data_IF_394174286889
#
_entry.id   IF_394174286889
#
_cell.length_a   1.000
_cell.length_b   1.000
_cell.length_c   1.000
_cell.angle_alpha   90.00
_cell.angle_beta   90.00
_cell.angle_gamma   90.00
#
_symmetry.space_group_name_H-M   'P 1'
#
loop_
_entity.id
_entity.type
_entity.pdbx_description
1 polymer ?
#
# COMPACT_ATOMS: atom_id res chain seq x y z
N UNK A 1 39.64 -12.97 -15.01
CA UNK A 1 39.33 -11.54 -14.06
C UNK A 1 37.28 -11.53 -14.11
N UNK A 2 37.14 -11.54 -12.78
CA UNK A 2 35.66 -11.04 -12.16
C UNK A 2 35.29 -10.31 -12.87
N UNK A 3 34.53 -9.94 -13.97
CA UNK A 3 33.33 -8.91 -14.24
C UNK A 3 32.59 -8.26 -13.18
N UNK A 4 33.23 -7.23 -12.52
CA UNK A 4 32.45 -6.88 -11.28
C UNK A 4 31.00 -6.39 -11.71
N UNK A 5 30.13 -6.90 -11.28
CA UNK A 5 28.71 -6.93 -11.59
C UNK A 5 28.66 -5.93 -11.14
N UNK A 6 27.58 -4.60 -11.27
CA UNK A 6 27.01 -3.37 -11.16
C UNK A 6 25.78 -3.90 -10.28
N UNK A 7 25.86 -3.44 -9.30
CA UNK A 7 24.80 -3.32 -8.24
C UNK A 7 23.53 -2.74 -9.18
N UNK A 8 22.39 -3.29 -8.41
CA UNK A 8 21.23 -2.73 -8.83
C UNK A 8 20.59 -1.68 -7.80
N UNK A 9 20.08 -0.34 -8.09
CA UNK A 9 20.03 0.55 -7.14
C UNK A 9 18.56 1.33 -7.55
N UNK A 10 17.33 1.44 -6.36
CA UNK A 10 16.90 2.47 -6.53
C UNK A 10 17.94 3.90 -6.68
N UNK A 11 17.45 4.26 -7.27
CA UNK A 11 18.00 5.96 -7.42
C UNK A 11 16.86 7.07 -6.47
N UNK A 12 15.86 6.68 -6.97
CA UNK A 12 14.76 8.12 -5.62
C UNK A 12 13.55 6.87 -5.99
N UNK A 13 12.91 7.51 -4.94
CA UNK A 13 11.58 7.31 -4.52
C UNK A 13 10.50 7.78 -5.78
N UNK A 14 9.46 7.09 -5.78
CA UNK A 14 8.21 7.33 -6.81
C UNK A 14 7.23 7.11 -5.57
N UNK A 15 6.28 8.38 -5.51
CA UNK A 15 5.26 8.44 -4.64
C UNK A 15 5.60 8.32 -3.07
N UNK A 16 4.73 7.83 -2.58
CA UNK A 16 4.81 7.87 -1.39
C UNK A 16 5.39 6.22 -0.50
N UNK A 17 5.44 6.28 0.93
CA UNK A 17 5.75 4.86 1.43
C UNK A 17 5.09 4.03 0.82
N UNK A 18 3.49 3.82 0.54
CA UNK A 18 3.28 2.78 -0.10
C UNK A 18 3.43 1.95 -1.39
N UNK A 19 3.94 3.24 -2.39
CA UNK A 19 4.88 3.01 -3.64
C UNK A 19 6.03 2.68 -3.36
N UNK A 20 6.56 3.32 -2.35
CA UNK A 20 8.07 2.37 -2.34
C UNK A 20 8.45 1.11 -1.68
N UNK A 21 7.50 0.51 -0.74
CA UNK A 21 7.31 -1.23 -0.45
C UNK A 21 6.94 -1.62 -1.31
N UNK A 22 6.25 -1.34 -2.55
CA UNK A 22 6.22 -2.11 -4.07
C UNK A 22 7.23 -2.13 -4.84
N UNK A 23 8.02 -0.84 -4.67
CA UNK A 23 9.38 -0.81 -5.52
C UNK A 23 10.82 -1.63 -5.28
N UNK A 24 10.76 -1.30 -3.48
CA UNK A 24 11.76 -2.38 -2.86
C UNK A 24 11.12 -4.01 -3.28
N UNK A 25 10.03 -4.31 -2.86
CA UNK A 25 9.78 -5.61 -3.33
C UNK A 25 9.74 -6.37 -4.65
N UNK A 26 9.62 -5.39 -6.01
CA UNK A 26 9.92 -5.76 -7.02
C UNK A 26 11.66 -5.64 -7.19
N UNK A 27 12.47 -4.69 -6.47
CA UNK A 27 13.67 -4.80 -7.35
C UNK A 27 14.68 -5.91 -6.30
N UNK A 28 13.57 -6.35 -5.16
CA UNK A 28 14.70 -7.23 -4.32
C UNK A 28 14.40 -8.85 -5.07
N UNK A 29 12.71 -9.22 -5.29
CA UNK A 29 12.56 -9.93 -6.17
C UNK A 29 13.50 -10.46 -7.26
N UNK A 30 13.90 -9.21 -7.97
CA UNK A 30 15.13 -9.36 -9.02
C UNK A 30 16.17 -9.80 -8.85
N UNK A 31 16.58 -8.81 -8.03
CA UNK A 31 18.19 -9.22 -7.33
C UNK A 31 18.27 -10.32 -6.75
N UNK A 32 17.00 -10.85 -6.17
CA UNK A 32 17.86 -12.57 -5.41
C UNK A 32 17.28 -13.49 -6.52
N UNK A 33 16.42 -13.57 -7.53
CA UNK A 33 15.98 -14.41 -8.28
C UNK A 33 17.54 -14.63 -9.62
N UNK A 34 18.41 -14.11 -9.43
CA UNK A 34 19.47 -13.77 -10.73
C UNK A 34 20.52 -14.31 -10.21
N UNK A 35 21.10 -15.63 -10.91
CA UNK A 35 22.27 -16.57 -10.47
C UNK A 35 23.79 -15.92 -10.99
N UNK A 36 24.53 -15.26 -9.86
CA UNK A 36 24.10 -15.21 -9.11
C UNK A 36 23.70 -13.84 -8.52
N UNK A 37 22.90 -14.10 -7.21
CA UNK A 37 21.69 -13.14 -6.76
C UNK A 37 22.82 -11.25 -7.21
N UNK A 38 22.57 -10.77 -7.41
CA UNK A 38 22.59 -8.97 -7.41
C UNK A 38 22.63 -8.49 -5.94
N UNK A 39 23.54 -7.46 -6.06
CA UNK A 39 23.47 -6.42 -4.83
C UNK A 39 22.33 -5.74 -5.29
N UNK A 40 22.01 -5.14 -3.94
CA UNK A 40 20.42 -4.29 -4.40
C UNK A 40 20.72 -2.97 -3.29
N UNK A 41 21.24 -1.47 -3.78
CA UNK A 41 21.14 -0.40 -2.44
C UNK A 41 19.97 0.22 -3.11
N UNK A 42 18.80 1.28 -1.81
CA UNK A 42 18.24 1.83 -2.03
C UNK A 42 18.68 3.25 -1.22
N UNK A 43 17.77 4.39 -1.58
CA UNK A 43 17.91 5.98 -0.97
C UNK A 43 17.47 5.73 0.65
N UNK A 44 18.03 6.59 1.17
CA UNK A 44 17.20 6.78 2.54
C UNK A 44 16.08 7.05 2.93
N UNK A 45 15.16 6.22 3.55
CA UNK A 45 13.75 6.35 3.87
C UNK A 45 13.29 6.38 4.93
N UNK A 46 12.66 7.27 5.19
CA UNK A 46 11.89 8.03 7.24
C UNK A 46 11.02 6.59 7.71
N UNK A 47 10.50 5.74 7.23
CA UNK A 47 9.95 4.74 7.59
C UNK A 47 10.41 3.44 7.24
N UNK A 48 11.03 3.68 6.32
CA UNK A 48 12.13 2.01 6.00
C UNK A 48 13.17 2.12 6.09
N UNK A 49 14.31 0.71 6.76
CA UNK A 49 15.52 0.38 7.10
C UNK A 49 15.44 -0.71 6.35
N UNK A 50 16.70 -0.70 5.29
CA UNK A 50 16.99 -1.83 4.74
C UNK A 50 18.59 -2.15 5.10
N UNK A 51 19.13 -2.99 5.84
CA UNK A 51 20.12 -3.33 6.21
C UNK A 51 20.99 -3.36 4.08
N UNK A 52 21.84 -1.58 3.79
CA UNK A 52 22.36 -2.54 2.95
C UNK A 52 23.87 -0.95 3.62
N UNK A 53 24.88 -2.00 3.14
CA UNK A 53 26.16 -1.29 3.27
C UNK A 53 25.91 -0.01 2.28
N UNK A 54 25.81 1.06 2.47
CA UNK A 54 26.03 2.12 1.59
C UNK A 54 27.51 1.95 0.47
N UNK A 55 26.95 1.70 -0.90
CA UNK A 55 28.27 1.15 -1.76
C UNK A 55 29.04 2.08 -1.87
N UNK A 56 30.34 1.11 -1.40
CA UNK A 56 31.76 2.22 -1.72
C UNK A 56 32.17 2.62 -2.84
N UNK A 57 32.07 3.60 -2.92
CA UNK A 57 32.86 4.02 -4.00
C UNK A 57 32.05 4.56 -5.50
N UNK A 58 31.93 6.22 -6.13
CA UNK A 58 30.60 6.47 -6.90
C UNK A 58 30.02 5.25 -8.33
N UNK A 59 29.55 4.29 -8.29
CA UNK A 59 28.85 3.62 -9.10
C UNK A 59 27.91 3.97 -9.71
N UNK A 60 27.61 4.75 -10.88
CA UNK A 60 26.37 4.90 -11.28
C UNK A 60 25.37 4.06 -11.66
N UNK A 61 24.20 4.22 -10.88
CA UNK A 61 23.16 3.79 -10.73
C UNK A 61 22.65 3.26 -12.66
N UNK A 62 22.16 2.27 -12.43
CA UNK A 62 21.75 1.96 -14.19
C UNK A 62 20.33 1.85 -14.63
N UNK A 63 19.50 2.21 -13.27
CA UNK A 63 18.15 1.99 -13.39
C UNK A 63 17.42 2.88 -12.77
N UNK A 64 16.24 3.36 -13.29
CA UNK A 64 15.41 4.63 -12.44
C UNK A 64 14.58 4.00 -11.39
N UNK A 65 14.17 4.56 -10.33
CA UNK A 65 12.88 4.21 -9.60
C UNK A 65 11.90 4.09 -10.06
N UNK A 66 11.63 4.79 -10.96
CA UNK A 66 10.08 4.38 -11.82
C UNK A 66 9.89 2.77 -11.97
N UNK A 67 11.42 2.21 -12.80
CA UNK A 67 11.13 0.89 -13.15
C UNK A 67 10.54 0.26 -12.92
N UNK A 68 11.11 -0.23 -10.99
CA UNK A 68 10.28 -1.14 -10.02
C UNK A 68 8.59 -0.71 -9.77
N UNK A 69 7.94 0.26 -10.32
CA UNK A 69 6.53 0.35 -10.02
C UNK A 69 5.80 -0.01 -11.34
N UNK A 70 5.92 0.47 -12.62
CA UNK A 70 5.24 0.30 -14.05
C UNK A 70 5.45 -0.74 -15.07
N UNK A 71 5.26 -1.51 -15.43
CA UNK A 71 5.15 -2.55 -16.59
C UNK A 71 5.61 -1.47 -17.60
N UNK A 72 5.84 0.05 -18.27
CA UNK A 72 6.04 0.52 -19.08
C UNK A 72 7.55 0.72 -19.59
N UNK A 73 8.70 0.12 -18.71
CA UNK A 73 10.07 0.61 -18.50
C UNK A 73 10.60 -1.20 -18.93
N UNK A 74 9.91 -2.19 -19.43
CA UNK A 74 9.90 -3.36 -19.44
C UNK A 74 11.24 -3.24 -20.58
N UNK A 75 11.38 -2.11 -21.73
CA UNK A 75 12.37 -2.24 -22.36
C UNK A 75 13.60 -2.20 -22.17
N UNK A 76 14.06 -1.68 -21.03
CA UNK A 76 15.27 -1.86 -19.75
C UNK A 76 15.48 -2.94 -19.67
N UNK A 77 14.89 -3.83 -19.37
CA UNK A 77 15.13 -5.50 -18.90
C UNK A 77 14.05 -6.28 -19.29
N UNK A 78 14.31 -6.88 -20.38
CA UNK A 78 13.04 -7.62 -21.51
C UNK A 78 12.96 -8.77 -20.80
N UNK A 79 13.61 -9.39 -20.09
CA UNK A 79 13.42 -10.47 -19.01
C UNK A 79 12.32 -10.28 -17.55
N UNK A 80 11.61 -9.09 -17.29
CA UNK A 80 11.16 -8.00 -16.22
C UNK A 80 9.89 -8.20 -16.74
N UNK A 81 9.14 -9.02 -16.89
CA UNK A 81 7.45 -8.84 -17.54
C UNK A 81 6.72 -8.79 -16.32
N UNK A 82 6.08 -7.84 -16.76
CA UNK A 82 5.25 -7.42 -15.39
C UNK A 82 3.72 -8.21 -16.05
N UNK A 83 3.48 -9.71 -16.38
CA UNK A 83 2.69 -10.30 -16.81
C UNK A 83 1.91 -10.46 -15.53
N UNK A 84 0.90 -11.04 -14.99
CA UNK A 84 0.04 -11.84 -13.90
C UNK A 84 1.05 -12.82 -13.65
N UNK A 85 1.59 -13.46 -14.30
CA UNK A 85 2.46 -14.83 -13.30
C UNK A 85 3.46 -13.64 -12.52
N UNK A 86 4.62 -13.45 -13.43
CA UNK A 86 5.41 -12.42 -12.75
C UNK A 86 4.93 -11.59 -11.48
N UNK A 87 4.10 -11.28 -11.76
CA UNK A 87 3.31 -10.29 -10.65
C UNK A 87 2.82 -11.15 -8.98
N UNK A 88 2.23 -12.68 -9.75
CA UNK A 88 1.85 -13.63 -9.02
C UNK A 88 3.21 -13.84 -8.16
N UNK A 89 4.38 -14.42 -8.98
CA UNK A 89 5.94 -14.65 -8.37
C UNK A 89 6.56 -13.87 -7.19
N UNK A 90 6.32 -12.28 -7.61
CA UNK A 90 6.74 -10.92 -7.02
C UNK A 90 5.98 -11.48 -5.23
N UNK A 91 4.60 -11.11 -5.37
CA UNK A 91 3.53 -11.48 -4.73
C UNK A 91 4.40 -12.81 -3.39
N UNK A 92 4.23 -13.81 -3.98
CA UNK A 92 4.85 -15.26 -3.56
C UNK A 92 5.99 -14.98 -2.91
N UNK A 93 6.73 -14.10 -3.86
CA UNK A 93 8.41 -14.00 -2.83
C UNK A 93 7.93 -13.04 -1.74
N UNK A 94 7.50 -11.96 -1.76
CA UNK A 94 7.02 -11.41 -0.89
C UNK A 94 6.37 -11.93 0.87
N UNK A 95 5.54 -12.36 0.52
CA UNK A 95 5.26 -13.28 1.53
C UNK A 95 5.91 -14.34 2.38
N UNK A 96 6.62 -15.31 1.12
CA UNK A 96 7.60 -16.33 1.47
C UNK A 96 8.57 -15.68 2.43
N UNK A 97 9.09 -14.76 2.10
CA UNK A 97 10.69 -14.65 2.44
C UNK A 97 10.74 -13.59 3.57
N UNK A 98 9.08 -12.90 4.00
CA UNK A 98 8.93 -12.06 5.53
C UNK A 98 10.09 -10.68 5.68
N UNK A 99 10.32 -10.48 4.03
CA UNK A 99 11.29 -9.22 3.73
C UNK A 99 10.66 -7.69 4.86
N UNK A 100 9.11 -7.97 4.97
CA UNK A 100 8.39 -7.04 5.79
C UNK A 100 8.91 -6.97 7.35
N UNK A 101 9.19 -7.48 8.04
CA UNK A 101 9.90 -7.71 9.03
C UNK A 101 11.28 -7.13 9.36
N UNK A 102 11.73 -7.28 8.15
CA UNK A 102 12.91 -6.55 8.56
C UNK A 102 12.88 -5.03 7.59
N UNK A 103 12.07 -4.68 6.89
CA UNK A 103 11.86 -3.11 6.66
C UNK A 103 11.23 -2.27 7.97
N UNK A 104 10.98 -2.54 9.16
CA UNK A 104 10.23 -1.99 9.84
C UNK A 104 10.84 -2.19 11.17
N UNK A 105 12.34 -1.97 11.06
CA UNK A 105 13.56 -2.00 12.53
C UNK A 105 13.13 -0.72 13.34
N UNK A 106 12.65 0.53 12.52
CA UNK A 106 12.48 1.83 13.23
C UNK A 106 11.10 2.03 14.03
N UNK A 107 10.52 1.31 14.39
CA UNK A 107 8.98 1.15 15.14
C UNK A 107 9.59 0.27 16.13
N UNK A 108 10.39 -0.87 16.49
CA UNK A 108 10.44 -1.72 17.73
C UNK A 108 9.66 -3.02 17.34
N UNK A 109 9.21 -3.02 18.96
CA UNK A 109 8.03 -3.62 19.17
C UNK A 109 6.69 -3.09 19.20
N UNK A 110 5.61 -3.73 17.90
CA UNK A 110 4.82 -2.89 17.72
C UNK A 110 3.04 -3.77 18.31
N UNK A 111 2.56 -3.16 19.32
CA UNK A 111 1.65 -3.79 20.47
C UNK A 111 0.47 -3.29 19.22
N UNK A 112 -0.40 -4.96 19.71
CA UNK A 112 -1.95 -4.81 18.52
C UNK A 112 -2.77 -3.72 19.51
N UNK A 113 -3.33 -3.37 18.30
CA UNK A 113 -5.02 -2.84 19.10
C UNK A 113 -5.71 -3.72 19.60
N UNK A 114 -6.90 -3.56 20.48
CA UNK A 114 -7.82 -4.40 20.65
C UNK A 114 -8.61 -5.15 19.23
N UNK A 115 -8.68 -6.29 19.43
CA UNK A 115 -9.60 -6.90 18.63
C UNK A 115 -10.95 -6.95 17.95
N UNK A 116 -11.35 -5.98 19.28
CA UNK A 116 -12.64 -5.13 18.67
C UNK A 116 -12.56 -3.83 18.32
N UNK A 117 -11.32 -3.23 17.73
CA UNK A 117 -11.07 -2.00 16.74
C UNK A 117 -10.81 -2.64 15.46
N UNK A 118 -11.91 -1.61 14.96
CA UNK A 118 -11.42 -1.42 13.38
C UNK A 118 -10.70 -0.10 13.03
N UNK A 119 -9.59 -0.49 12.51
CA UNK A 119 -8.89 1.19 11.65
C UNK A 119 -9.20 1.09 10.39
N UNK A 120 -10.06 2.11 10.01
CA UNK A 120 -10.11 2.44 8.37
C UNK A 120 -9.20 3.38 8.04
N UNK A 121 -8.59 3.40 6.88
CA UNK A 121 -7.72 4.37 6.37
C UNK A 121 -8.43 4.88 5.14
N UNK A 122 -8.22 6.17 4.85
CA UNK A 122 -8.91 7.48 3.93
C UNK A 122 -7.85 8.01 2.82
N UNK A 123 -7.48 7.78 1.97
CA UNK A 123 -7.11 8.31 1.09
C UNK A 123 -7.14 9.86 0.92
N UNK A 124 -6.84 11.16 1.09
CA UNK A 124 -6.93 12.24 0.67
C UNK A 124 -5.80 12.71 -0.53
N UNK A 125 -5.35 14.10 -0.70
CA UNK A 125 -4.38 14.44 -1.36
C UNK A 125 -4.71 14.92 -2.52
N UNK A 126 -3.69 13.89 -3.55
CA UNK A 126 -4.00 14.24 -4.86
C UNK A 126 -5.15 13.83 -5.81
N UNK A 127 -5.47 12.65 -5.00
CA UNK A 127 -6.82 12.21 -5.82
C UNK A 127 -8.12 13.01 -5.45
N UNK A 128 -8.72 13.96 -4.30
CA UNK A 128 -8.96 14.91 -4.14
C UNK A 128 -8.73 16.54 -5.00
N UNK A 129 -7.71 16.96 -5.73
CA UNK A 129 -7.61 17.76 -6.58
C UNK A 129 -8.29 17.86 -7.37
N UNK A 130 -8.41 18.92 -8.44
CA UNK A 130 -8.48 19.70 -9.83
C UNK A 130 -8.71 18.81 -10.84
N UNK A 131 -7.50 18.11 -10.86
CA UNK A 131 -7.26 16.82 -12.04
C UNK A 131 -6.77 15.66 -11.35
N UNK A 132 -7.37 14.84 -10.54
CA UNK A 132 -7.08 13.65 -10.09
C UNK A 132 -6.65 12.53 -11.27
N UNK A 133 -6.19 11.68 -10.98
CA UNK A 133 -5.75 10.41 -11.74
C UNK A 133 -7.19 9.38 -11.77
N UNK A 134 -7.58 9.03 -12.73
CA UNK A 134 -9.18 8.68 -13.05
C UNK A 134 -9.16 7.23 -12.45
N UNK A 135 -8.13 6.73 -12.56
CA UNK A 135 -8.35 5.10 -11.79
C UNK A 135 -8.21 5.91 -10.61
N UNK A 136 -8.16 6.25 -9.55
CA UNK A 136 -8.17 6.46 -7.92
C UNK A 136 -9.68 6.65 -7.36
N UNK A 137 -10.38 6.12 -7.86
CA UNK A 137 -11.64 5.84 -6.94
C UNK A 137 -11.87 5.23 -5.40
N UNK A 138 -12.68 6.25 -4.88
CA UNK A 138 -12.57 5.46 -3.29
C UNK A 138 -13.64 5.33 -2.82
N UNK A 139 -13.73 4.80 -1.90
CA UNK A 139 -14.49 3.70 -1.26
C UNK A 139 -16.07 4.90 -0.56
N UNK A 140 -17.15 3.87 -0.86
CA UNK A 140 -18.42 5.00 -0.44
C UNK A 140 -18.68 5.05 1.02
N UNK A 141 -19.16 6.00 1.37
CA UNK A 141 -19.30 5.92 3.03
C UNK A 141 -19.96 4.66 3.74
N UNK A 142 -20.93 4.24 2.88
CA UNK A 142 -21.87 3.34 3.25
C UNK A 142 -21.05 2.00 4.24
N UNK A 143 -19.80 2.10 2.83
CA UNK A 143 -19.20 0.72 2.45
C UNK A 143 -18.77 0.23 4.39
N UNK A 144 -18.17 1.21 5.02
CA UNK A 144 -17.46 2.05 6.43
C UNK A 144 -18.52 1.69 7.29
N UNK A 145 -19.68 2.39 7.17
CA UNK A 145 -21.11 2.35 8.31
C UNK A 145 -21.44 0.77 8.67
N UNK A 146 -21.23 -0.07 7.62
CA UNK A 146 -21.64 -1.57 7.59
C UNK A 146 -20.43 -2.35 8.77
N UNK A 147 -19.49 -1.70 8.76
CA UNK A 147 -18.20 -2.37 8.98
C UNK A 147 -18.31 -1.96 10.52
N UNK A 148 -18.33 -0.75 10.51
CA UNK A 148 -17.90 0.08 11.97
C UNK A 148 -18.99 -0.84 13.13
N UNK A 149 -20.24 -0.64 12.72
CA UNK A 149 -20.96 -2.10 13.17
C UNK A 149 -20.75 -2.75 14.15
N UNK A 150 -20.04 -3.53 13.27
CA UNK A 150 -19.31 -5.06 14.21
C UNK A 150 -18.11 -4.78 14.79
N UNK A 151 -17.79 -3.13 15.69
CA UNK A 151 -16.89 -3.03 16.38
C UNK A 151 -16.90 -2.14 17.90
N UNK A 152 -16.52 -2.34 18.69
CA UNK A 152 -16.29 -1.81 20.17
C UNK A 152 -15.99 -0.15 19.46
N UNK A 153 -14.95 0.16 18.78
CA UNK A 153 -14.20 1.23 18.40
C UNK A 153 -13.75 1.15 16.87
N UNK A 154 -13.81 2.64 16.60
CA UNK A 154 -12.86 2.76 15.43
C UNK A 154 -12.02 3.90 15.57
N UNK A 155 -10.63 3.73 14.73
CA UNK A 155 -10.01 4.77 14.34
C UNK A 155 -9.98 4.93 12.75
N UNK A 156 -10.13 6.18 12.87
CA UNK A 156 -10.21 6.82 11.22
C UNK A 156 -8.50 7.13 11.04
N UNK A 157 -7.85 6.98 10.10
CA UNK A 157 -6.78 7.03 9.70
C UNK A 157 -6.94 8.27 8.20
N UNK A 158 -6.86 9.80 8.20
CA UNK A 158 -6.60 9.95 6.82
C UNK A 158 -5.75 11.39 6.90
N UNK A 159 -5.12 11.86 5.74
CA UNK A 159 -4.46 13.33 5.40
C UNK A 159 -4.53 14.17 5.61
N UNK A 160 -5.78 14.24 5.21
CA UNK A 160 -6.85 15.41 5.27
C UNK A 160 -8.47 15.42 5.06
N UNK A 161 -8.78 16.37 4.95
CA UNK A 161 -10.29 16.48 4.81
C UNK A 161 -10.96 16.74 3.21
N UNK A 162 -10.19 16.41 2.90
CA UNK A 162 -10.70 16.73 1.45
C UNK A 162 -11.42 15.14 0.64
N UNK A 163 -11.30 14.20 1.39
CA UNK A 163 -12.01 13.11 1.02
C UNK A 163 -13.41 13.49 1.84
N UNK A 164 -14.74 13.41 0.94
CA UNK A 164 -15.88 14.19 2.10
C UNK A 164 -16.45 12.70 2.94
N UNK A 165 -15.92 11.39 2.86
CA UNK A 165 -16.20 10.55 3.69
C UNK A 165 -14.94 10.78 5.00
N UNK A 166 -13.89 11.20 4.89
CA UNK A 166 -13.03 11.58 5.86
C UNK A 166 -14.08 13.16 6.67
N UNK A 167 -13.86 14.10 5.93
CA UNK A 167 -14.73 15.10 6.15
C UNK A 167 -16.00 14.41 7.06
N UNK A 168 -16.82 13.63 6.63
CA UNK A 168 -17.72 13.09 7.47
C UNK A 168 -17.55 12.40 9.05
N UNK A 169 -16.78 11.57 9.20
CA UNK A 169 -16.13 10.88 10.01
C UNK A 169 -15.30 11.73 10.95
N UNK A 170 -14.69 13.14 10.96
CA UNK A 170 -14.41 14.23 11.53
C UNK A 170 -15.43 14.64 12.71
N UNK A 171 -16.29 14.80 11.94
CA UNK A 171 -17.51 15.21 12.97
C UNK A 171 -18.51 14.17 13.13
N UNK A 172 -18.25 12.90 13.19
CA UNK A 172 -18.83 11.65 13.88
C UNK A 172 -18.35 11.33 15.43
N UNK A 173 -18.80 11.03 16.43
CA UNK A 173 -18.27 11.41 18.14
C UNK A 173 -18.02 10.21 18.20
N UNK A 174 -18.63 8.92 17.42
CA UNK A 174 -18.50 7.73 17.60
C UNK A 174 -17.12 7.05 16.92
N UNK A 175 -16.49 7.90 16.67
CA UNK A 175 -14.95 7.39 16.02
C UNK A 175 -14.18 8.11 16.47
N UNK A 176 -12.55 7.58 16.78
CA UNK A 176 -11.36 8.37 17.01
C UNK A 176 -11.30 8.97 15.81
N UNK A 177 -11.14 10.21 15.59
CA UNK A 177 -10.49 10.64 13.96
C UNK A 177 -8.96 11.26 14.03
N UNK A 178 -7.71 10.36 13.36
CA UNK A 178 -6.65 10.58 13.78
C UNK A 178 -6.25 12.18 11.92
N UNK A 179 -5.66 12.37 12.27
CA UNK A 179 -4.38 13.06 11.02
C UNK A 179 -3.58 13.78 11.61
N UNK A 180 -2.08 12.68 11.67
CA UNK A 180 -1.41 13.11 11.74
C UNK A 180 0.09 12.88 10.95
N UNK A 181 1.16 12.50 11.35
CA UNK A 181 2.10 11.82 10.74
C UNK A 181 2.18 11.50 9.83
N UNK A 182 2.72 11.04 8.78
CA UNK A 182 2.79 9.73 7.75
C UNK A 182 3.42 8.57 8.31
N UNK A 183 4.37 8.86 9.64
CA UNK A 183 4.66 7.73 10.41
C UNK A 183 3.75 7.83 11.15
N UNK A 184 3.56 8.24 12.15
CA UNK A 184 1.97 8.04 13.46
C UNK A 184 1.00 7.24 12.60
N UNK A 185 0.82 7.83 11.42
CA UNK A 185 -0.34 7.10 10.44
C UNK A 185 0.00 5.61 10.09
N UNK A 186 1.00 5.71 9.79
CA UNK A 186 1.52 4.23 9.31
C UNK A 186 1.70 3.33 10.42
N UNK A 187 1.98 3.89 12.17
CA UNK A 187 1.96 2.76 12.95
C UNK A 187 1.21 2.62 13.85
N UNK A 188 0.03 3.21 13.29
CA UNK A 188 -1.37 3.15 13.81
C UNK A 188 -1.86 1.88 12.64
N UNK A 189 -2.09 1.72 11.95
CA UNK A 189 -2.35 0.37 10.89
C UNK A 189 -1.27 -0.30 10.44
N UNK A 190 -0.16 -0.20 11.22
CA UNK A 190 0.87 -1.65 11.39
C UNK A 190 0.04 -2.33 12.67
N UNK A 191 -0.51 -2.15 13.52
CA UNK A 191 -0.92 -2.22 14.89
C UNK A 191 -2.40 -2.65 14.69
N UNK A 192 -3.28 -2.26 13.60
CA UNK A 192 -4.19 -2.78 13.41
C UNK A 192 -4.61 -4.56 12.91
N UNK A 193 -5.52 -5.09 14.03
CA UNK A 193 -5.81 -6.45 13.77
C UNK A 193 -7.05 -6.79 12.76
N UNK A 194 -8.04 -5.07 12.69
CA UNK A 194 -8.58 -5.51 11.52
C UNK A 194 -8.94 -4.06 11.03
N UNK A 195 -8.39 -4.09 9.48
CA UNK A 195 -8.38 -2.97 8.88
C UNK A 195 -8.79 -2.76 7.67
N UNK A 196 -9.62 -1.37 7.22
CA UNK A 196 -10.77 -1.47 6.28
C UNK A 196 -9.75 -0.11 5.28
N UNK A 197 -9.51 -0.19 3.78
CA UNK A 197 -8.81 0.02 3.03
C UNK A 197 -9.69 1.58 2.14
N UNK A 198 -9.15 2.13 1.75
CA UNK A 198 -9.66 3.71 0.80
C UNK A 198 -10.27 3.31 -0.19
N UNK A 199 -10.21 2.11 -0.98
CA UNK A 199 -10.32 2.36 -2.11
C UNK A 199 -8.76 2.04 -2.87
N UNK A 200 -8.73 2.36 -3.96
CA UNK A 200 -7.42 2.62 -5.00
C UNK A 200 -6.39 3.42 -3.98
N UNK A 201 -5.11 2.75 -3.54
CA UNK A 201 -4.49 3.50 -2.99
C UNK A 201 -3.43 2.18 -2.34
N UNK A 202 -2.28 2.48 -2.44
CA UNK A 202 -0.86 1.31 -1.48
C UNK A 202 -0.36 1.69 0.20
N UNK A 203 -0.82 2.94 0.29
CA UNK A 203 -0.45 2.85 1.62
C UNK A 203 -0.71 2.07 2.83
N UNK A 204 -2.24 2.18 2.43
CA UNK A 204 -2.36 0.52 3.64
C UNK A 204 -2.41 -0.39 3.72
N UNK A 205 -2.42 -0.81 2.20
CA UNK A 205 -1.87 -1.86 1.56
C UNK A 205 -0.47 -2.44 2.01
N UNK A 206 0.53 -0.92 2.11
CA UNK A 206 1.65 -1.51 2.26
C UNK A 206 1.91 -1.71 3.47
N UNK A 207 0.93 -0.79 4.44
CA UNK A 207 1.03 -1.27 6.01
C UNK A 207 0.42 -2.62 6.42
N UNK A 208 -0.74 -3.18 5.74
CA UNK A 208 -1.05 -4.81 5.68
C UNK A 208 0.21 -5.34 5.48
N UNK A 209 0.81 -5.87 4.47
CA UNK A 209 1.65 -6.73 4.34
C UNK A 209 2.37 -6.63 5.59
N UNK A 210 3.51 -5.08 5.81
CA UNK A 210 4.34 -4.93 7.09
C UNK A 210 3.78 -5.30 8.26
N UNK A 211 2.13 -5.18 8.52
CA UNK A 211 1.91 -5.58 9.95
C UNK A 211 1.76 -7.29 10.40
N UNK A 212 2.62 -7.05 11.34
CA UNK A 212 2.64 -8.44 12.36
C UNK A 212 1.27 -8.91 13.13
N UNK A 213 0.33 -8.20 12.75
CA UNK A 213 -0.69 -8.40 13.74
C UNK A 213 -2.36 -8.45 13.12
N UNK A 214 -1.97 -8.24 11.88
CA UNK A 214 -3.02 -7.93 11.17
C UNK A 214 -3.61 -9.68 10.80
N UNK A 215 -5.11 -9.43 11.27
CA UNK A 215 -6.12 -10.96 11.71
C UNK A 215 -7.33 -10.66 10.17
N UNK A 216 -7.83 -9.71 10.12
CA UNK A 216 -8.97 -9.07 8.92
C UNK A 216 -8.32 -7.84 8.49
N UNK A 217 -8.47 -7.81 6.39
CA UNK A 217 -8.58 -6.75 5.49
C UNK A 217 -10.03 -6.97 5.17
N UNK A 218 -10.56 -5.42 5.01
CA UNK A 218 -12.05 -5.12 4.65
C UNK A 218 -11.41 -4.25 3.38
N UNK A 219 -11.64 -4.90 1.74
CA UNK A 219 -11.52 -4.08 0.61
C UNK A 219 -12.79 -4.29 -0.48
N UNK A 220 -13.26 -3.00 -0.92
CA UNK A 220 -13.81 -3.14 -2.02
C UNK A 220 -13.51 -3.75 -3.33
N UNK A 221 -13.72 -4.27 -4.54
CA UNK A 221 -13.60 -4.12 -5.82
C UNK A 221 -12.71 -2.99 -6.44
N UNK A 222 -12.03 -1.76 -5.65
CA UNK A 222 -11.99 -0.77 -6.58
C UNK A 222 -9.97 -0.90 -6.08
N UNK A 223 -9.07 -1.68 -7.02
CA UNK A 223 -7.98 -1.60 -6.66
C UNK A 223 -7.67 -1.95 -8.08
N UNK A 224 -5.92 -1.68 -7.80
CA UNK A 224 -5.05 -2.17 -9.58
C UNK A 224 -4.22 -3.15 -9.69
N UNK A 225 -4.50 -3.73 -10.22
CA UNK A 225 -3.52 -5.12 -10.85
C UNK A 225 -2.34 -5.25 -10.31
N UNK A 226 -1.80 -4.11 -11.23
CA UNK A 226 -0.32 -3.32 -11.08
C UNK A 226 -0.20 -2.72 -9.75
N UNK A 227 -0.82 -2.79 -8.74
CA UNK A 227 -0.57 -2.16 -7.50
C UNK A 227 -0.58 -3.45 -6.14
N UNK A 228 0.08 -3.16 -5.43
CA UNK A 228 -0.62 -3.85 -4.04
C UNK A 228 -1.63 -4.49 -3.80
N UNK A 229 -1.94 -5.44 -4.68
CA UNK A 229 -3.49 -6.38 -4.68
C UNK A 229 -3.36 -6.34 -3.10
N UNK A 230 -5.17 -6.32 -2.79
CA UNK A 230 -5.58 -7.12 -1.65
C UNK A 230 -5.47 -8.50 -1.26
N UNK A 231 -5.46 -9.57 -2.33
CA UNK A 231 -5.41 -10.92 -2.54
C UNK A 231 -3.98 -11.15 -2.39
N UNK A 232 -3.15 -10.60 -2.29
CA UNK A 232 -1.47 -10.96 -1.61
C UNK A 232 -1.82 -11.13 -0.57
N UNK A 233 -2.57 -10.88 0.26
CA UNK A 233 -2.89 -11.09 1.97
C UNK A 233 -3.49 -12.18 2.48
N UNK A 234 -4.17 -12.73 0.92
CA UNK A 234 -4.40 -14.62 2.00
C UNK A 234 -3.43 -15.68 1.24
N UNK A 235 -2.81 -14.87 0.24
CA UNK A 235 -1.02 -15.78 -0.19
C UNK A 235 -0.14 -15.82 0.95
N UNK A 236 -0.43 -14.52 2.45
CA UNK A 236 0.69 -14.64 3.30
C UNK A 236 1.23 -15.88 4.03
N UNK A 237 1.64 -16.80 4.26
CA UNK A 237 2.36 -17.75 4.37
C UNK A 237 2.68 -18.01 5.91
N UNK A 238 2.97 -16.59 6.62
CA UNK A 238 3.47 -16.03 7.65
C UNK A 238 2.36 -16.37 8.63
N UNK A 239 0.69 -15.72 8.11
CA UNK A 239 -0.55 -16.15 9.22
C UNK A 239 -1.25 -15.76 8.12
N UNK A 240 -2.41 -16.15 8.26
CA UNK A 240 -3.66 -16.66 7.96
C UNK A 240 -4.63 -15.07 7.60
N UNK A 241 -4.67 -14.32 7.02
CA UNK A 241 -5.35 -12.93 6.87
C UNK A 241 -6.72 -13.28 6.35
N UNK A 242 -7.71 -12.75 6.80
CA UNK A 242 -8.83 -13.15 6.30
C UNK A 242 -9.34 -11.57 4.99
N UNK A 243 -9.48 -11.83 3.97
CA UNK A 243 -9.12 -10.97 3.05
C UNK A 243 -11.15 -10.87 2.69
N UNK A 244 -11.40 -9.79 3.30
CA UNK A 244 -13.39 -9.65 2.55
C UNK A 244 -13.50 -8.20 1.81
N UNK A 245 -13.95 -8.96 0.54
CA UNK A 245 -13.88 -8.45 -0.58
C UNK A 245 -15.68 -7.49 -0.56
N UNK A 246 -15.60 -6.54 -1.08
CA UNK A 246 -17.44 -5.94 -0.95
C UNK A 246 -17.33 -5.36 -2.34
N UNK A 247 -18.15 -6.67 -3.36
CA UNK A 247 -18.45 -5.75 -4.44
C UNK A 247 -19.43 -4.25 -4.87
N UNK A 248 -18.97 -3.30 -5.66
CA UNK A 248 -19.71 -2.31 -5.62
C UNK A 248 -20.51 -1.83 -6.71
N UNK A 249 -21.86 -2.42 -6.63
CA UNK A 249 -22.59 -2.39 -7.93
C UNK A 249 -22.92 -1.28 -8.52
N UNK A 250 -22.61 -0.91 -9.78
CA UNK A 250 -23.13 0.50 -10.16
C UNK A 250 -23.13 1.64 -9.42
N UNK A 251 -21.48 1.87 -8.69
CA UNK A 251 -21.01 2.98 -8.25
C UNK A 251 -19.99 3.49 -9.74
N UNK A 252 -19.10 4.27 -8.97
CA UNK A 252 -18.12 4.75 -9.82
C UNK A 252 -16.99 4.05 -10.62
N UNK A 253 -17.10 3.79 -11.65
CA UNK A 253 -16.12 3.08 -12.53
C UNK A 253 -14.61 3.27 -12.15
N UNK A 254 -13.84 2.40 -12.16
CA UNK A 254 -12.26 2.52 -12.70
C UNK A 254 -12.24 3.06 -14.11
N UNK A 255 -10.93 4.71 -13.47
CA UNK A 255 -10.93 5.21 -14.79
C UNK A 255 -12.37 6.29 -15.29
N UNK A 256 -13.09 6.46 -14.24
CA UNK A 256 -13.95 7.23 -14.71
C UNK A 256 -13.93 8.86 -13.58
N UNK A 257 -12.74 8.78 -12.58
CA UNK A 257 -13.03 9.50 -11.35
C UNK A 257 -12.46 11.07 -11.98
N UNK A 258 -13.26 12.01 -11.25
CA UNK A 258 -12.94 13.39 -12.05
C UNK A 258 -12.59 14.18 -10.21
N UNK A 259 -13.42 13.47 -9.82
CA UNK A 259 -13.66 14.53 -8.03
C UNK A 259 -14.76 15.79 -8.78
N UNK A 260 -15.59 15.19 -9.37
CA UNK A 260 -16.64 16.14 -9.56
C UNK A 260 -18.23 16.36 -8.39
N UNK A 261 -19.00 17.40 -8.08
CA UNK A 261 -19.36 17.55 -6.87
C UNK A 261 -20.70 16.60 -6.78
N UNK A 262 -20.59 15.96 -7.97
CA UNK A 262 -21.76 14.33 -7.95
C UNK A 262 -21.24 13.48 -7.60
N UNK A 263 -20.02 13.32 -8.26
CA UNK A 263 -19.02 12.19 -7.17
C UNK A 263 -19.00 12.00 -5.96
N UNK A 264 -18.74 13.27 -5.61
CA UNK A 264 -18.49 13.46 -4.03
C UNK A 264 -19.51 13.02 -3.41
N UNK A 265 -20.92 13.46 -4.15
CA UNK A 265 -22.03 13.59 -3.84
C UNK A 265 -22.46 11.82 -3.59
N UNK A 266 -22.57 11.13 -4.57
CA UNK A 266 -22.75 9.78 -4.61
C UNK A 266 -21.57 9.05 -3.84
N UNK A 267 -20.32 9.62 -3.44
CA UNK A 267 -19.34 8.70 -2.41
C UNK A 267 -19.96 8.97 -1.16
N UNK A 268 -21.24 9.64 -1.04
CA UNK A 268 -21.96 10.08 0.68
C UNK A 268 -22.84 9.11 0.59
N UNK A 269 -23.61 9.39 -0.07
CA UNK A 269 -25.13 8.29 -0.36
C UNK A 269 -25.46 7.20 -1.18
N UNK A 270 -24.24 6.82 -1.76
CA UNK A 270 -24.56 5.32 -2.09
C UNK A 270 -24.31 4.23 -1.14
N UNK A 271 -25.48 3.00 -1.54
CA UNK A 271 -25.84 2.11 -0.85
C UNK A 271 -25.21 1.09 -1.23
N UNK A 272 -24.59 0.64 -0.45
CA UNK A 272 -23.49 -1.10 -0.44
C UNK A 272 -25.12 -1.87 -0.50
#
# INVERSE_FOLDING_TARGET
>A
MRTERQPWVINEWYGRTGNNIQQISNALYFCLTQTPPLDFHMPDHGLIELFSDKPKGGIEPKISSRFFFYKEESDILPDFNCDPEHLDSVRKFICETRIYKRLLKSYGDIEPLPSSTLVIHLRGGDVFQSNPPNSYVQNPLSFYKKLIKNFKSTIVVAEDLENPVANYFKNDPTVDFQSSSEKEDFYTLLRAKNMATSGVGTFAMGAALCSPHLENFFCTDLFQDAHLNPTMLEKDYRKKVNVQMTPLLNYIKMGEWQNTDSQRTLMLEYQC
#
